data_IF_930381959622
#
_entry.id   IF_930381959622
#
_cell.length_a   1.000
_cell.length_b   1.000
_cell.length_c   1.000
_cell.angle_alpha   90.00
_cell.angle_beta   90.00
_cell.angle_gamma   90.00
#
_symmetry.space_group_name_H-M   'P 1'
#
loop_
_entity.id
_entity.type
_entity.pdbx_description
1 polymer ?
#
# COMPACT_ATOMS: atom_id res chain seq x y z
N UNK A 1 -12.05 10.31 8.15
CA UNK A 1 -12.69 9.68 6.82
C UNK A 1 -13.65 8.49 6.81
N UNK A 2 -14.74 8.44 6.23
CA UNK A 2 -15.13 6.68 6.23
C UNK A 2 -14.29 5.93 5.27
N UNK A 3 -13.77 4.93 5.74
CA UNK A 3 -13.69 3.75 4.45
C UNK A 3 -14.35 3.33 3.80
N UNK A 4 -14.14 3.61 2.36
CA UNK A 4 -14.98 3.35 1.10
C UNK A 4 -14.74 1.90 0.84
N UNK A 5 -15.73 1.34 0.79
CA UNK A 5 -15.88 0.00 0.50
C UNK A 5 -14.96 -0.47 -0.66
N UNK A 6 -15.45 0.18 -1.80
CA UNK A 6 -14.67 -0.27 -3.32
C UNK A 6 -13.40 -0.34 -3.28
N UNK A 7 -12.24 0.81 -1.95
CA UNK A 7 -11.42 0.91 -1.72
C UNK A 7 -10.75 -1.05 -1.38
N UNK A 8 -11.63 -2.23 -1.10
CA UNK A 8 -11.08 -3.24 -0.61
C UNK A 8 -11.16 -4.11 -2.17
N UNK A 9 -11.70 -3.19 -3.43
CA UNK A 9 -11.08 -4.32 -4.21
C UNK A 9 -9.75 -4.72 -4.77
N UNK A 10 -8.72 -3.59 -4.45
CA UNK A 10 -7.44 -3.95 -4.19
C UNK A 10 -7.35 -3.92 -2.95
N UNK A 11 -6.91 -3.69 -2.27
CA UNK A 11 -6.71 -3.81 -1.04
C UNK A 11 -6.53 -5.16 -0.07
N UNK A 12 -7.90 -5.70 -0.78
CA UNK A 12 -7.91 -7.40 -0.25
C UNK A 12 -7.02 -8.07 -1.47
N UNK A 13 -7.01 -8.13 -2.12
CA UNK A 13 -6.02 -8.87 -3.06
C UNK A 13 -4.86 -9.06 -2.82
N UNK A 14 -3.64 -7.69 -2.56
CA UNK A 14 -2.80 -7.58 -1.87
C UNK A 14 -2.58 -7.97 -0.60
N UNK A 15 -3.41 -7.90 0.55
CA UNK A 15 -3.29 -8.66 1.88
C UNK A 15 -3.26 -10.04 1.51
N UNK A 16 -4.11 -10.51 0.67
CA UNK A 16 -3.95 -12.42 0.18
C UNK A 16 -2.52 -12.63 -0.14
N UNK A 17 -1.92 -11.61 -1.39
CA UNK A 17 -0.73 -11.82 -1.47
C UNK A 17 0.41 -12.02 -0.12
N UNK A 18 0.39 -10.96 0.42
CA UNK A 18 1.31 -10.90 1.56
C UNK A 18 0.79 -12.24 2.48
N UNK A 19 0.31 -12.22 2.44
CA UNK A 19 -0.64 -13.73 3.60
C UNK A 19 0.34 -14.54 2.57
N UNK A 20 0.22 -15.24 1.60
CA UNK A 20 1.07 -16.39 0.86
C UNK A 20 2.04 -16.14 0.37
N UNK A 21 2.98 -15.00 0.72
CA UNK A 21 4.28 -14.81 0.57
C UNK A 21 5.18 -14.45 2.36
N UNK A 22 4.06 -14.78 3.01
CA UNK A 22 4.31 -14.27 4.59
C UNK A 22 5.31 -12.57 4.62
N UNK A 23 4.60 -11.96 4.44
CA UNK A 23 5.32 -10.41 3.77
C UNK A 23 4.88 -9.77 4.97
N UNK A 24 5.02 -8.99 6.21
CA UNK A 24 4.43 -8.14 7.02
C UNK A 24 3.98 -6.93 6.27
N UNK A 25 2.58 -7.26 6.10
CA UNK A 25 1.57 -6.14 5.95
C UNK A 25 0.79 -5.55 6.75
N UNK A 26 0.62 -4.16 7.22
CA UNK A 26 -0.60 -3.55 7.92
C UNK A 26 -1.28 -2.47 7.10
N UNK A 27 -2.67 -3.06 6.95
CA UNK A 27 -3.57 -1.32 6.73
C UNK A 27 -3.45 -0.80 7.62
N UNK A 28 -3.29 0.74 7.38
CA UNK A 28 -3.57 1.96 8.20
C UNK A 28 -4.50 2.78 7.62
N UNK A 29 -5.22 3.67 8.31
CA UNK A 29 -5.67 5.11 7.65
C UNK A 29 -4.43 5.90 7.63
N UNK A 30 -4.62 6.84 6.59
CA UNK A 30 -3.40 8.57 6.80
C UNK A 30 -4.24 8.84 7.46
N UNK A 31 -3.63 9.48 8.24
CA UNK A 31 -3.78 10.64 8.66
C UNK A 31 -3.44 11.57 8.24
N UNK A 32 -2.88 12.19 7.32
CA UNK A 32 -2.56 12.95 6.36
C UNK A 32 -3.22 12.94 4.78
N UNK A 33 -3.64 14.20 4.13
CA UNK A 33 -4.07 13.98 3.14
C UNK A 33 -3.39 13.22 1.89
N UNK A 34 -3.46 12.53 1.14
CA UNK A 34 -2.76 11.97 -0.08
C UNK A 34 -3.58 12.21 -1.55
N UNK A 35 -2.66 11.80 -2.46
CA UNK A 35 -3.43 11.86 -3.75
C UNK A 35 -4.60 10.88 -4.35
N UNK A 36 -4.74 10.17 -3.09
CA UNK A 36 -6.14 8.92 -3.47
C UNK A 36 -6.90 10.09 -2.89
N UNK A 37 -7.13 10.60 -2.10
CA UNK A 37 -8.12 12.08 -1.62
C UNK A 37 -8.97 12.58 -2.79
N UNK A 38 -8.20 12.62 -3.78
CA UNK A 38 -9.01 13.74 -4.87
C UNK A 38 -9.41 12.64 -5.89
N UNK A 39 -9.21 11.25 -5.84
CA UNK A 39 -9.80 10.03 -6.76
C UNK A 39 -10.91 9.49 -6.88
N UNK A 40 -12.17 10.06 -7.41
CA UNK A 40 -13.60 10.06 -7.76
C UNK A 40 -13.82 8.72 -7.15
N UNK A 41 -14.85 8.90 -6.36
CA UNK A 41 -15.66 7.95 -4.90
C UNK A 41 -15.99 6.76 -5.81
N UNK A 42 -16.08 6.76 -6.90
CA UNK A 42 -16.56 4.76 -7.44
C UNK A 42 -15.36 4.47 -8.29
N UNK A 43 -13.99 5.07 -8.13
CA UNK A 43 -12.87 4.55 -8.70
C UNK A 43 -11.97 3.80 -7.18
N UNK A 44 -11.95 2.99 -7.27
CA UNK A 44 -11.08 1.66 -5.94
C UNK A 44 -9.75 2.83 -5.79
N UNK A 45 -9.47 3.30 -4.61
CA UNK A 45 -7.72 3.40 -4.46
C UNK A 45 -7.17 3.19 -3.40
N UNK A 46 -6.01 2.48 -3.19
CA UNK A 46 -5.11 2.98 -2.44
C UNK A 46 -4.37 3.84 -1.87
N UNK A 47 -4.23 4.54 -0.96
CA UNK A 47 -3.37 5.82 -0.59
C UNK A 47 -1.73 5.72 -1.01
N UNK A 48 -1.66 4.69 -1.03
CA UNK A 48 0.14 4.34 -1.16
C UNK A 48 0.17 3.32 -0.58
N UNK A 49 1.34 2.13 -0.86
CA UNK A 49 2.25 1.37 -0.33
C UNK A 49 3.62 1.08 -0.10
N UNK A 50 4.17 1.40 0.73
CA UNK A 50 5.33 2.24 1.06
C UNK A 50 5.76 0.83 1.98
N UNK A 51 7.39 1.24 1.98
CA UNK A 51 8.27 0.26 2.79
C UNK A 51 8.20 0.98 4.21
N UNK A 52 8.90 0.16 5.03
CA UNK A 52 9.37 0.38 6.50
C UNK A 52 10.21 2.02 6.14
N UNK A 53 9.69 2.89 6.40
CA UNK A 53 10.63 4.31 6.66
C UNK A 53 10.82 4.77 7.92
N UNK A 54 11.81 5.65 7.61
CA UNK A 54 12.06 6.40 9.23
C UNK A 54 12.41 7.44 8.99
N UNK A 55 12.60 8.57 10.22
CA UNK A 55 12.48 10.04 9.62
C UNK A 55 12.08 10.91 8.39
N UNK A 56 11.16 10.59 7.91
CA UNK A 56 10.56 11.00 6.45
C UNK A 56 10.29 12.25 6.35
N UNK A 57 10.89 13.33 5.75
CA UNK A 57 10.97 14.44 5.37
C UNK A 57 12.47 15.27 6.31
N UNK A 58 13.13 14.54 6.99
CA UNK A 58 14.30 14.90 7.04
C UNK A 58 15.75 14.54 6.94
N UNK A 59 16.84 15.05 6.61
CA UNK A 59 18.42 14.66 6.00
C UNK A 59 18.64 13.22 6.25
N UNK A 60 18.17 12.44 7.76
CA UNK A 60 17.76 11.17 7.96
C UNK A 60 16.92 10.36 7.68
N UNK A 61 16.09 10.57 6.50
CA UNK A 61 14.99 9.92 5.90
C UNK A 61 15.75 8.82 5.41
N UNK A 62 15.40 7.11 5.79
CA UNK A 62 16.20 6.37 5.18
C UNK A 62 14.77 4.93 5.49
N UNK A 63 15.11 3.87 4.42
CA UNK A 63 14.32 3.34 4.09
C UNK A 63 15.22 1.51 4.26
N UNK A 64 13.84 0.83 5.12
CA UNK A 64 14.04 -0.95 4.69
C UNK A 64 14.17 -1.24 3.82
N UNK A 65 15.53 -1.97 3.17
CA UNK A 65 15.93 -2.74 2.03
C UNK A 65 14.75 -3.49 1.50
N UNK A 66 15.15 -4.58 2.53
CA UNK A 66 14.09 -5.68 2.89
C UNK A 66 12.57 -5.24 2.58
N UNK A 67 12.49 -4.66 3.39
CA UNK A 67 10.87 -4.03 3.05
C UNK A 67 10.27 -3.47 1.68
N UNK A 68 11.35 -2.66 0.98
CA UNK A 68 11.21 -1.91 -0.14
C UNK A 68 11.27 -3.34 -1.35
N UNK A 69 11.76 -4.06 -1.29
CA UNK A 69 12.17 -5.51 -2.26
C UNK A 69 10.82 -6.44 -1.95
N UNK A 70 10.50 -6.40 -0.82
CA UNK A 70 8.93 -6.67 -0.55
C UNK A 70 7.75 -6.48 -1.36
N UNK A 71 7.95 -5.09 -0.85
CA UNK A 71 6.93 -3.84 -1.50
C UNK A 71 6.90 -4.19 -3.11
N UNK A 72 7.75 -4.26 -3.97
CA UNK A 72 8.10 -4.54 -4.44
C UNK A 72 7.51 -6.23 -5.23
N UNK A 73 7.68 -7.20 -4.90
CA UNK A 73 7.49 -8.26 -5.10
C UNK A 73 5.10 -8.65 -4.78
N UNK A 74 5.14 -7.70 -3.65
CA UNK A 74 3.39 -8.16 -3.81
C UNK A 74 3.02 -7.11 -4.77
N UNK A 75 3.49 -5.70 -5.35
CA UNK A 75 2.94 -5.13 -6.20
C UNK A 75 3.00 -5.87 -7.85
N UNK A 76 4.26 -6.51 -7.92
CA UNK A 76 4.57 -7.29 -8.69
C UNK A 76 3.36 -8.35 -9.55
N UNK A 77 3.17 -9.32 -8.06
CA UNK A 77 2.43 -10.47 -8.45
C UNK A 77 0.90 -9.68 -8.17
N UNK A 78 0.45 -8.77 -7.90
CA UNK A 78 -0.87 -8.28 -8.13
C UNK A 78 -1.09 -8.08 -9.43
N UNK A 79 -0.42 -7.14 -10.23
CA UNK A 79 -0.09 -6.96 -11.05
C UNK A 79 -0.16 -8.23 -12.24
N UNK A 80 0.81 -9.13 -12.08
CA UNK A 80 0.32 -10.45 -12.68
C UNK A 80 -0.98 -11.26 -12.56
N UNK A 81 -1.87 -11.14 -11.37
CA UNK A 81 -3.21 -11.30 -10.78
C UNK A 81 -4.69 -10.85 -11.17
N UNK A 82 -3.49 -9.53 -12.16
CA UNK A 82 -5.08 -8.69 -12.45
C UNK A 82 -4.98 -8.23 -13.90
N UNK A 83 -3.73 -8.61 -14.32
CA UNK A 83 -3.67 -7.89 -15.77
C UNK A 83 -3.42 -9.88 -16.78
#
# INVERSE_FOLDING_TARGET
MKDRKTNMRIAKPIMDISENWDIPLKKTSSLWPSVGGVVYGKVPVVCGIGPTARDLYTPQESVNRTSLIQRTLLLAEFLVKTL
#
